data_IF_301755328571
#
_entry.id   IF_301755328571
#
_cell.length_a   1.000
_cell.length_b   1.000
_cell.length_c   1.000
_cell.angle_alpha   90.00
_cell.angle_beta   90.00
_cell.angle_gamma   90.00
#
_symmetry.space_group_name_H-M   'P 1'
#
loop_
_entity.id
_entity.type
_entity.pdbx_description
1 polymer ?
#
# COMPACT_ATOMS: atom_id res chain seq x y z
N UNK A 1 10.93 16.93 17.16
CA UNK A 1 10.92 15.63 16.06
C UNK A 1 11.42 15.26 17.41
N UNK A 2 10.75 14.12 18.49
CA UNK A 2 11.15 13.13 19.03
C UNK A 2 11.28 11.96 18.74
N UNK A 3 10.90 11.15 17.69
CA UNK A 3 10.65 9.68 16.79
C UNK A 3 10.90 9.69 15.75
N UNK A 4 11.51 8.97 14.63
CA UNK A 4 11.41 8.47 13.71
C UNK A 4 11.96 7.39 13.10
N UNK A 5 10.44 6.83 11.92
CA UNK A 5 10.69 5.30 11.86
C UNK A 5 10.43 5.23 10.43
N UNK A 6 10.97 4.46 9.63
CA UNK A 6 11.29 4.23 7.91
C UNK A 6 10.34 2.74 8.33
N UNK A 7 9.19 3.09 6.63
CA UNK A 7 8.19 2.20 6.66
C UNK A 7 8.87 1.49 5.24
N UNK A 8 7.85 0.62 5.06
CA UNK A 8 8.12 -0.84 3.48
C UNK A 8 7.86 0.14 2.21
N UNK A 9 7.87 1.21 2.39
CA UNK A 9 8.02 2.29 1.22
C UNK A 9 9.07 3.27 1.19
N UNK A 10 9.92 3.23 2.35
CA UNK A 10 10.82 3.81 2.33
C UNK A 10 10.67 5.74 2.97
N UNK A 11 9.37 5.78 3.18
CA UNK A 11 8.45 6.85 3.76
C UNK A 11 9.03 6.55 5.15
N UNK A 12 9.16 8.11 5.93
CA UNK A 12 9.34 8.68 7.18
C UNK A 12 7.84 8.95 7.95
N UNK A 13 7.76 8.44 9.59
CA UNK A 13 6.77 8.67 10.05
C UNK A 13 7.99 9.19 11.22
N UNK A 14 7.51 10.53 11.31
CA UNK A 14 7.90 11.52 12.29
C UNK A 14 6.99 11.66 13.19
N UNK A 15 7.58 11.71 14.60
CA UNK A 15 7.15 11.96 15.81
C UNK A 15 7.34 13.44 16.20
N UNK A 16 6.54 14.00 16.42
CA UNK A 16 6.84 15.51 17.30
C UNK A 16 6.66 15.64 18.75
N UNK A 17 6.54 16.81 19.06
CA UNK A 17 6.89 17.13 20.61
C UNK A 17 4.71 17.71 20.71
N UNK A 18 4.52 18.50 20.11
CA UNK A 18 3.38 19.05 20.04
C UNK A 18 2.17 18.86 18.94
N UNK A 19 2.65 18.53 17.79
CA UNK A 19 2.32 18.56 16.38
C UNK A 19 1.53 17.29 15.90
N UNK A 20 1.48 16.27 16.79
CA UNK A 20 0.70 14.81 16.16
C UNK A 20 2.52 14.04 15.10
N UNK A 21 1.72 13.66 14.62
CA UNK A 21 2.50 12.59 13.68
C UNK A 21 2.43 13.04 12.43
N UNK A 22 3.70 12.74 11.42
CA UNK A 22 3.33 13.41 10.01
C UNK A 22 4.40 12.19 9.55
N UNK A 23 3.61 11.63 7.84
CA UNK A 23 4.22 10.73 7.13
C UNK A 23 4.36 11.72 6.10
N UNK A 24 6.09 11.62 5.55
CA UNK A 24 6.40 12.10 4.82
C UNK A 24 6.98 10.62 3.32
N UNK A 25 7.24 11.79 2.30
CA UNK A 25 8.12 11.20 1.31
C UNK A 25 8.99 10.37 1.38
N UNK A 26 9.38 9.72 0.62
CA UNK A 26 11.44 8.90 0.85
C UNK A 26 11.75 9.70 0.59
N UNK A 27 12.14 11.21 -0.04
CA UNK A 27 12.99 12.07 0.25
C UNK A 27 12.58 12.87 1.08
N UNK A 28 11.85 13.48 1.58
CA UNK A 28 11.15 14.30 2.71
C UNK A 28 10.85 15.38 2.48
N UNK A 29 10.21 15.50 0.93
CA UNK A 29 10.17 16.91 0.36
C UNK A 29 8.45 17.06 0.58
N UNK A 30 7.83 16.02 0.36
CA UNK A 30 6.58 15.96 0.47
C UNK A 30 5.39 15.31 2.17
N UNK A 31 5.22 16.30 2.24
CA UNK A 31 4.19 15.95 3.27
C UNK A 31 3.17 14.78 3.11
N UNK A 32 2.95 13.75 3.07
CA UNK A 32 1.96 12.68 2.95
C UNK A 32 0.77 12.90 3.50
N UNK A 33 0.74 12.30 4.93
CA UNK A 33 -0.23 12.81 5.87
C UNK A 33 0.12 13.43 7.02
N UNK A 34 -0.58 13.98 7.80
CA UNK A 34 -0.64 14.55 9.09
C UNK A 34 -1.24 14.35 10.27
N UNK A 35 -0.88 13.20 11.24
CA UNK A 35 -2.51 12.72 12.16
C UNK A 35 -2.73 13.84 13.70
N UNK A 36 -3.44 14.39 13.95
CA UNK A 36 -3.62 14.79 14.98
C UNK A 36 -4.61 14.20 16.17
N UNK A 37 -5.10 14.27 17.17
CA UNK A 37 -5.65 14.12 18.33
C UNK A 37 -7.60 14.92 17.75
N UNK A 38 -7.25 15.00 16.87
CA UNK A 38 -8.47 16.18 15.90
C UNK A 38 -9.14 15.53 14.56
N UNK A 39 -7.86 14.68 14.05
CA UNK A 39 -8.39 13.57 12.75
C UNK A 39 -8.07 12.86 12.64
N UNK A 40 -7.84 11.68 13.88
CA UNK A 40 -7.36 10.94 13.81
C UNK A 40 -7.48 9.87 15.17
N UNK A 41 -7.02 8.56 15.65
CA UNK A 41 -7.62 8.36 16.41
C UNK A 41 -5.90 8.38 17.96
N UNK A 42 -5.09 9.25 17.10
CA UNK A 42 -3.66 9.45 17.73
C UNK A 42 -4.33 9.74 19.55
N UNK A 43 -3.73 8.98 20.14
CA UNK A 43 -4.33 9.33 22.01
C UNK A 43 -3.54 11.00 22.41
N UNK A 44 -2.48 11.57 21.77
CA UNK A 44 -1.86 12.73 22.48
C UNK A 44 -0.84 13.18 21.29
N UNK A 45 -0.87 14.62 20.65
CA UNK A 45 0.00 15.07 19.52
C UNK A 45 1.20 14.92 20.29
N UNK A 46 1.65 14.60 21.18
CA UNK A 46 3.31 14.56 21.92
C UNK A 46 3.57 13.07 21.81
N UNK A 47 3.79 13.01 20.63
CA UNK A 47 4.43 11.69 20.25
C UNK A 47 6.03 11.81 20.91
N UNK A 48 6.41 9.94 21.18
CA UNK A 48 7.29 9.70 22.09
C UNK A 48 8.70 8.82 21.23
N UNK A 49 7.24 7.66 20.44
CA UNK A 49 7.86 6.89 19.85
C UNK A 49 7.45 6.55 18.49
N UNK A 50 8.17 6.09 17.45
CA UNK A 50 6.91 5.21 16.67
C UNK A 50 7.80 3.86 15.81
N UNK A 51 7.67 2.80 15.58
CA UNK A 51 7.78 2.26 15.20
C UNK A 51 7.22 1.27 14.40
N UNK A 52 7.92 1.06 13.04
CA UNK A 52 6.97 0.49 11.88
C UNK A 52 7.50 -1.07 12.14
N UNK A 53 6.45 -1.94 11.90
CA UNK A 53 6.73 -3.61 11.83
C UNK A 53 7.52 -3.78 10.61
N UNK A 54 8.70 -4.39 11.06
CA UNK A 54 9.23 -5.02 9.19
C UNK A 54 8.62 -5.92 8.43
N UNK A 55 7.54 -7.03 8.94
CA UNK A 55 6.79 -7.90 8.79
C UNK A 55 5.52 -7.45 7.87
N UNK A 56 4.97 -6.83 8.36
CA UNK A 56 3.55 -6.11 7.65
C UNK A 56 3.48 -4.21 7.64
N UNK A 57 2.33 -4.09 7.76
CA UNK A 57 2.09 -2.46 7.61
C UNK A 57 1.93 -1.90 9.06
N UNK A 58 1.99 -2.71 9.71
CA UNK A 58 1.51 -2.16 11.39
C UNK A 58 3.03 -0.91 11.82
N UNK A 59 2.05 0.38 12.01
CA UNK A 59 3.10 1.42 12.55
C UNK A 59 2.59 1.29 14.30
N UNK A 60 3.19 1.58 15.31
CA UNK A 60 2.88 1.31 16.19
C UNK A 60 3.28 2.97 16.74
N UNK A 61 2.45 3.87 17.07
CA UNK A 61 2.92 4.95 17.56
C UNK A 61 2.90 5.55 19.31
N UNK A 62 3.53 5.40 19.81
CA UNK A 62 3.67 5.59 21.54
C UNK A 62 3.72 7.24 21.64
N UNK A 63 2.60 8.07 22.91
CA UNK A 63 2.31 9.00 23.13
C UNK A 63 2.44 9.48 24.49
N UNK A 64 2.76 10.23 25.44
CA UNK A 64 2.30 10.79 26.64
C UNK A 64 1.28 9.89 27.00
N UNK A 65 0.02 9.76 26.43
CA UNK A 65 -1.36 9.31 26.75
C UNK A 65 -1.14 7.66 26.18
N UNK A 66 -0.78 7.26 25.85
CA UNK A 66 -0.90 6.13 25.41
C UNK A 66 -0.52 5.11 24.41
N UNK A 67 -0.68 4.38 23.60
CA UNK A 67 -0.24 3.84 22.62
C UNK A 67 -1.25 3.92 21.51
N UNK A 68 -1.18 3.82 20.38
CA UNK A 68 -2.13 3.46 18.83
C UNK A 68 -1.48 2.78 17.79
N UNK A 69 -2.08 1.61 17.36
CA UNK A 69 -1.40 1.09 16.35
C UNK A 69 -2.16 1.58 14.72
N UNK A 70 -1.36 2.17 13.76
CA UNK A 70 -1.80 2.25 12.21
C UNK A 70 -1.74 1.80 11.63
N UNK A 71 -2.63 1.40 10.66
CA UNK A 71 -2.40 0.25 9.58
C UNK A 71 -1.88 1.54 8.36
N UNK A 72 -0.37 1.56 8.32
CA UNK A 72 0.13 2.06 6.80
C UNK A 72 -0.81 1.32 5.53
N UNK A 73 -0.48 2.27 4.03
CA UNK A 73 -0.97 1.69 3.03
C UNK A 73 0.14 0.91 2.20
N UNK A 74 1.81 1.16 3.07
CA UNK A 74 2.57 0.43 2.87
C UNK A 74 3.07 -1.22 2.93
N UNK A 75 3.48 -1.92 2.87
CA UNK A 75 4.02 -3.68 2.91
C UNK A 75 5.63 -3.36 2.65
N UNK A 76 6.50 -3.58 3.68
CA UNK A 76 7.63 -4.55 2.81
C UNK A 76 7.82 -4.73 1.53
N UNK A 77 8.92 -3.79 1.07
CA UNK A 77 8.98 -4.79 -0.53
C UNK A 77 9.92 -5.80 -0.80
N UNK A 78 9.66 -6.50 -1.67
CA UNK A 78 10.23 -7.91 -1.91
C UNK A 78 11.57 -7.92 -3.15
N UNK A 79 12.24 -8.22 -3.00
CA UNK A 79 13.33 -8.48 -3.82
C UNK A 79 13.12 -9.12 -5.01
N UNK A 80 11.98 -9.86 -5.40
CA UNK A 80 11.55 -10.63 -7.05
C UNK A 80 10.31 -10.82 -6.86
N UNK A 81 9.60 -11.02 -7.45
CA UNK A 81 8.05 -11.49 -8.02
C UNK A 81 7.94 -12.61 -7.81
N UNK A 82 8.75 -13.46 -7.47
CA UNK A 82 8.37 -15.00 -7.06
C UNK A 82 7.02 -15.29 -5.73
N UNK A 83 6.86 -14.27 -5.03
CA UNK A 83 5.46 -14.83 -4.68
C UNK A 83 5.01 -13.67 -4.12
N UNK A 84 4.10 -13.06 -5.52
CA UNK A 84 3.49 -12.39 -5.49
C UNK A 84 2.04 -12.71 -5.46
N UNK A 85 1.04 -12.49 -4.96
CA UNK A 85 -0.46 -13.18 -4.64
C UNK A 85 -1.69 -12.22 -4.66
N UNK A 86 -2.71 -11.56 -4.81
CA UNK A 86 -3.64 -11.27 -4.47
C UNK A 86 -4.78 -11.48 -3.58
N UNK A 87 -5.25 -11.06 -2.85
CA UNK A 87 -6.41 -10.93 -2.18
C UNK A 87 -7.80 -10.03 -1.80
N UNK A 88 -8.73 -10.31 -1.34
CA UNK A 88 -9.75 -11.43 -1.66
C UNK A 88 -9.33 -12.10 -2.95
N UNK A 89 -9.23 -13.46 -3.05
CA UNK A 89 -9.36 -14.22 -4.52
C UNK A 89 -9.97 -15.29 -4.04
N UNK A 90 -11.19 -16.09 -4.98
CA UNK A 90 -12.18 -15.17 -5.87
C UNK A 90 -12.60 -13.61 -4.69
N UNK A 91 -12.41 -12.66 -5.68
CA UNK A 91 -13.54 -11.22 -5.60
C UNK A 91 -15.01 -11.75 -5.75
N UNK A 92 -16.04 -11.88 -4.34
CA UNK A 92 -17.59 -12.09 -4.52
C UNK A 92 -17.65 -10.88 -4.92
N UNK A 93 -19.18 -10.84 -5.34
CA UNK A 93 -20.43 -9.89 -5.77
C UNK A 93 -20.41 -9.20 -4.26
N UNK A 94 -20.56 -9.36 -3.01
CA UNK A 94 -20.50 -8.67 -1.98
C UNK A 94 -19.58 -7.45 -1.48
N UNK A 95 -18.07 -8.02 -2.21
CA UNK A 95 -17.02 -7.02 -1.98
C UNK A 95 -16.91 -5.89 -2.58
N UNK A 96 -17.04 -4.76 -1.54
CA UNK A 96 -16.57 -3.14 -1.79
C UNK A 96 -15.62 -3.11 -1.40
N UNK A 97 -14.45 -3.65 -0.80
CA UNK A 97 -13.34 -3.08 -0.57
C UNK A 97 -12.01 -2.75 -1.46
N UNK A 98 -10.87 -2.99 -1.13
CA UNK A 98 -9.84 -2.98 -1.92
C UNK A 98 -9.19 -4.44 -2.39
N UNK A 99 -8.84 -4.85 -3.50
CA UNK A 99 -7.95 -6.00 -3.69
C UNK A 99 -7.02 -5.84 -3.63
N UNK A 100 -6.08 -6.59 -2.49
CA UNK A 100 -5.10 -5.88 -2.26
C UNK A 100 -3.79 -7.15 -3.04
N UNK A 101 -3.09 -6.66 -3.75
CA UNK A 101 -1.57 -7.07 -4.56
C UNK A 101 -0.53 -7.35 -3.40
N UNK A 102 0.00 -7.92 -2.99
CA UNK A 102 1.21 -8.47 -2.03
C UNK A 102 2.26 -8.87 -3.09
N UNK A 103 3.30 -9.23 -2.39
CA UNK A 103 4.90 -9.64 -2.48
C UNK A 103 5.67 -8.97 -3.56
N UNK A 104 5.04 -7.36 -3.81
CA UNK A 104 5.86 -6.92 -5.21
C UNK A 104 6.82 -6.67 -4.62
N UNK A 105 7.83 -6.22 -5.50
CA UNK A 105 8.88 -4.86 -5.34
C UNK A 105 8.46 -3.17 -5.37
N UNK A 106 9.32 -2.37 -5.06
CA UNK A 106 9.22 -1.00 -4.56
C UNK A 106 8.98 -0.40 -5.63
N UNK A 107 8.07 0.77 -6.01
CA UNK A 107 7.97 1.32 -7.10
C UNK A 107 7.73 0.57 -8.00
N UNK A 108 6.84 -0.40 -8.35
CA UNK A 108 6.84 -1.41 -9.66
C UNK A 108 5.51 -0.61 -9.99
N UNK A 109 5.73 -0.55 -11.49
CA UNK A 109 4.60 -0.37 -12.42
C UNK A 109 3.59 -1.57 -12.27
N UNK A 110 2.27 -1.19 -12.00
CA UNK A 110 0.95 -2.51 -11.68
C UNK A 110 0.54 -2.17 -12.81
N UNK A 111 0.16 -3.63 -13.82
CA UNK A 111 -1.16 -3.21 -14.46
C UNK A 111 -1.95 -4.33 -14.74
N UNK A 112 -3.68 -4.45 -14.71
CA UNK A 112 -4.37 -5.34 -14.44
C UNK A 112 -5.05 -5.61 -15.69
N UNK A 113 -4.93 -6.29 -16.72
CA UNK A 113 -5.35 -6.62 -17.83
C UNK A 113 -6.44 -8.24 -18.13
N UNK A 114 -7.43 -8.17 -18.96
CA UNK A 114 -8.30 -8.82 -19.12
C UNK A 114 -7.69 -10.14 -19.63
N UNK A 115 -8.66 -11.02 -19.97
CA UNK A 115 -8.30 -12.15 -20.49
C UNK A 115 -7.61 -12.35 -22.03
N UNK A 116 -7.75 -11.10 -23.05
CA UNK A 116 -7.62 -10.34 -24.16
C UNK A 116 -6.47 -9.87 -23.95
N UNK A 117 -5.65 -9.74 -23.11
CA UNK A 117 -4.68 -8.68 -22.81
C UNK A 117 -4.56 -7.63 -22.60
N UNK A 118 -5.94 -6.63 -22.97
CA UNK A 118 -6.13 -5.59 -22.56
C UNK A 118 -6.25 -4.87 -21.24
N UNK A 119 -5.12 -4.02 -21.00
CA UNK A 119 -4.91 -3.40 -19.68
C UNK A 119 -5.66 -2.20 -19.15
N UNK A 120 -6.56 -2.69 -18.33
CA UNK A 120 -7.83 -2.05 -17.89
C UNK A 120 -7.27 -1.02 -16.47
N UNK A 121 -6.62 -1.67 -16.61
CA UNK A 121 -6.48 -0.65 -14.72
C UNK A 121 -4.44 -0.35 -14.59
N UNK A 122 -4.23 0.90 -14.11
CA UNK A 122 -2.24 0.75 -13.57
C UNK A 122 -2.44 1.27 -12.84
N UNK A 123 -1.22 1.10 -12.42
CA UNK A 123 -0.51 2.26 -11.01
C UNK A 123 0.66 1.82 -10.12
N UNK A 124 1.47 2.45 -9.41
CA UNK A 124 2.66 2.29 -8.75
C UNK A 124 2.15 1.29 -7.43
N UNK A 125 3.27 0.62 -7.15
CA UNK A 125 3.19 0.16 -5.87
C UNK A 125 3.76 0.73 -4.83
N UNK A 126 3.08 0.38 -3.34
CA UNK A 126 3.83 1.15 -2.75
C UNK A 126 4.43 -0.01 -1.63
N UNK A 127 6.11 0.19 -1.55
CA UNK A 127 6.46 -0.56 -1.37
C UNK A 127 6.28 -2.06 -1.90
N UNK A 128 5.94 -3.05 -0.94
CA UNK A 128 5.87 -4.44 -1.42
C UNK A 128 3.89 -4.53 -1.85
N UNK A 129 3.12 -3.60 -1.80
CA UNK A 129 1.51 -3.46 -2.23
C UNK A 129 1.14 -2.47 -3.56
N UNK A 130 0.19 -3.25 -3.62
CA UNK A 130 -0.93 -2.43 -5.02
C UNK A 130 -2.10 -2.76 -4.48
N UNK A 131 -3.09 -1.77 -4.20
CA UNK A 131 -4.48 -1.88 -4.52
C UNK A 131 -5.53 -1.14 -5.73
N UNK A 132 -6.01 -2.20 -6.08
CA UNK A 132 -6.94 -2.02 -7.01
C UNK A 132 -8.49 -2.05 -6.79
N UNK A 133 -9.26 -1.36 -6.70
CA UNK A 133 -11.05 -1.34 -6.26
C UNK A 133 -12.03 -2.24 -7.16
N UNK A 134 -11.22 -2.77 -8.30
CA UNK A 134 -12.15 -3.67 -9.09
C UNK A 134 -12.81 -3.25 -10.38
N UNK A 135 -12.49 -1.88 -10.38
CA UNK A 135 -12.89 -0.84 -11.64
C UNK A 135 -12.39 -0.89 -12.55
N UNK A 136 -12.76 -0.32 -14.29
CA UNK A 136 -11.66 0.10 -14.96
C UNK A 136 -11.32 1.44 -14.60
N UNK A 137 -10.67 1.90 -15.92
CA UNK A 137 -9.92 3.35 -15.62
C UNK A 137 -11.20 4.12 -16.14
N UNK A 138 -12.41 4.06 -16.48
CA UNK A 138 -13.41 4.67 -16.80
C UNK A 138 -14.33 4.30 -15.40
N UNK A 139 -14.01 4.18 -14.63
CA UNK A 139 -14.54 3.94 -13.14
C UNK A 139 -15.61 2.67 -13.19
N UNK A 140 -15.85 2.29 -14.22
CA UNK A 140 -16.88 0.92 -14.21
C UNK A 140 -16.87 -0.15 -13.48
N UNK A 141 -17.30 -0.61 -12.65
CA UNK A 141 -16.91 -1.95 -12.28
C UNK A 141 -16.83 -3.48 -13.53
N UNK A 142 -15.54 -3.97 -13.09
CA UNK A 142 -15.25 -4.67 -14.09
C UNK A 142 -16.54 -6.11 -14.23
N UNK A 143 -15.95 -7.14 -15.62
CA UNK A 143 -17.08 -7.87 -15.28
C UNK A 143 -16.61 -9.42 -15.06
N UNK A 144 -17.50 -10.14 -14.70
CA UNK A 144 -16.52 -11.73 -13.77
C UNK A 144 -16.20 -12.48 -15.21
N UNK A 145 -14.75 -12.38 -14.66
CA UNK A 145 -13.44 -13.09 -15.30
C UNK A 145 -12.46 -13.09 -14.52
N UNK A 146 -11.52 -13.90 -15.35
CA UNK A 146 -10.19 -13.90 -15.04
C UNK A 146 -9.41 -13.16 -15.00
N UNK A 147 -8.43 -11.96 -14.28
CA UNK A 147 -7.66 -10.83 -14.42
C UNK A 147 -6.20 -11.29 -14.42
N UNK A 148 -5.12 -10.59 -14.91
CA UNK A 148 -3.98 -10.99 -14.92
C UNK A 148 -3.27 -9.33 -14.42
N UNK A 149 -2.67 -9.59 -13.41
CA UNK A 149 -1.59 -8.97 -12.50
C UNK A 149 -0.15 -8.68 -13.70
N UNK A 150 0.29 -8.09 -14.08
CA UNK A 150 1.37 -7.60 -14.24
C UNK A 150 2.39 -6.68 -13.85
N UNK A 151 3.43 -7.00 -13.69
CA UNK A 151 4.05 -6.28 -12.56
C UNK A 151 5.91 -5.90 -13.49
N UNK A 152 6.26 -4.97 -13.38
CA UNK A 152 7.87 -4.73 -13.40
C UNK A 152 8.05 -3.21 -12.68
N UNK A 153 9.42 -3.23 -12.45
CA UNK A 153 10.04 -2.53 -11.78
C UNK A 153 10.33 -1.38 -12.95
N UNK A 154 10.24 0.21 -11.89
CA UNK A 154 10.22 1.03 -12.97
C UNK A 154 11.89 1.12 -13.41
N UNK A 155 12.33 1.93 -14.89
CA UNK A 155 13.41 1.53 -15.13
C UNK A 155 14.20 -0.07 -15.79
N UNK A 156 13.26 -0.64 -15.78
CA UNK A 156 14.18 -2.01 -15.85
C UNK A 156 13.24 -2.77 -17.62
N UNK A 157 14.24 -2.63 -18.10
CA UNK A 157 13.75 -3.57 -19.23
C UNK A 157 13.19 -4.93 -19.62
N UNK A 158 13.26 -5.72 -18.23
CA UNK A 158 12.67 -6.60 -18.05
C UNK A 158 11.00 -6.60 -17.42
N UNK A 159 10.57 -6.46 -18.30
CA UNK A 159 8.76 -6.97 -18.60
C UNK A 159 8.71 -8.21 -17.43
N UNK A 160 8.60 -8.29 -16.43
CA UNK A 160 7.82 -9.71 -15.24
C UNK A 160 6.80 -9.63 -16.66
N UNK A 161 6.63 -11.05 -17.00
CA UNK A 161 5.36 -11.25 -17.32
C UNK A 161 4.10 -11.45 -16.44
N UNK A 162 3.32 -11.93 -16.37
CA UNK A 162 1.50 -11.78 -15.30
C UNK A 162 2.44 -12.83 -13.78
N UNK A 163 2.41 -11.74 -12.70
CA UNK A 163 3.05 -12.17 -11.55
C UNK A 163 2.03 -13.14 -10.64
N UNK A 164 0.58 -12.74 -10.99
CA UNK A 164 -0.46 -13.21 -10.54
C UNK A 164 -1.58 -13.36 -11.14
N UNK A 165 -3.01 -13.57 -11.00
CA UNK A 165 -4.08 -13.51 -11.21
C UNK A 165 -4.77 -13.30 -10.20
N UNK A 166 -6.17 -12.36 -10.97
CA UNK A 166 -7.32 -12.40 -9.93
C UNK A 166 -8.62 -12.70 -10.22
N UNK A 167 -9.13 -13.57 -10.10
CA UNK A 167 -10.80 -14.42 -10.51
C UNK A 167 -11.78 -12.97 -9.56
N UNK A 168 -12.77 -12.52 -10.37
CA UNK A 168 -13.74 -11.55 -10.01
C UNK A 168 -14.81 -12.31 -10.29
N UNK A 169 -16.14 -12.48 -9.18
CA UNK A 169 -17.25 -12.99 -9.68
C UNK A 169 -18.32 -11.84 -9.71
N UNK A 170 -19.12 -11.18 -10.31
CA UNK A 170 -20.26 -10.57 -10.33
C UNK A 170 -21.68 -11.08 -10.62
#
# INVERSE_FOLDING_TARGET
>A
MLAIAVDGANRKWLGTLESGLYLVSEDGSEIIEHFTTENSYLPSNQVISVCCNPNNNSVYVGTNCGMVEFLSNAYPASDSYSNVYAYPNPVRPDFTGYITVRGLMDNSLVKIADAAGNVIYSGMSVGGMFTWDGNKSDGSRVDTGVYYVLASQNGSDKSSGAVTKIMVIN
#
